data_IF_977943555950
#
_entry.id   IF_977943555950
#
_cell.length_a   1.000
_cell.length_b   1.000
_cell.length_c   1.000
_cell.angle_alpha   90.00
_cell.angle_beta   90.00
_cell.angle_gamma   90.00
#
_symmetry.space_group_name_H-M   'P 1'
#
loop_
_entity.id
_entity.type
_entity.pdbx_description
1 polymer ?
#
# COMPACT_ATOMS: atom_id res chain seq x y z
N UNK A 1 -9.77 -6.36 0.44
CA UNK A 1 -9.04 -6.63 1.20
C UNK A 1 -9.38 -8.34 1.47
N UNK A 2 -7.92 -9.33 1.49
CA UNK A 2 -7.97 -10.57 1.86
C UNK A 2 -8.32 -10.46 3.57
N UNK A 3 -9.90 -10.89 4.07
CA UNK A 3 -9.69 -10.85 5.12
C UNK A 3 -10.62 -12.01 5.16
N UNK A 4 -10.97 -12.99 4.36
CA UNK A 4 -11.42 -14.32 4.73
C UNK A 4 -13.29 -14.32 4.34
N UNK A 5 -13.61 -15.62 4.15
CA UNK A 5 -14.93 -15.40 3.93
C UNK A 5 -16.03 -14.95 4.80
N UNK A 6 -15.70 -15.52 6.37
CA UNK A 6 -16.58 -15.08 7.44
C UNK A 6 -16.62 -12.98 7.50
N UNK A 7 -15.56 -12.37 7.10
CA UNK A 7 -15.61 -11.20 6.99
C UNK A 7 -15.98 -10.85 5.80
N UNK A 8 -16.38 -11.32 4.53
CA UNK A 8 -16.75 -10.65 3.70
C UNK A 8 -18.10 -10.52 3.53
N UNK A 9 -19.25 -11.02 4.43
CA UNK A 9 -20.64 -10.90 4.60
C UNK A 9 -21.18 -10.02 6.09
N UNK A 10 -20.07 -9.74 6.79
CA UNK A 10 -20.09 -8.66 7.40
C UNK A 10 -20.15 -7.75 7.97
N UNK A 11 -21.48 -7.38 8.23
CA UNK A 11 -21.55 -5.34 8.49
C UNK A 11 -20.73 -5.48 9.79
N UNK A 12 -19.28 -4.68 9.12
CA UNK A 12 -18.63 -4.31 10.47
C UNK A 12 -19.52 -2.80 11.16
N UNK A 13 -19.45 -2.25 10.57
CA UNK A 13 -20.18 -0.97 10.79
C UNK A 13 -21.98 -1.37 12.06
N UNK A 14 -22.75 -2.18 11.20
CA UNK A 14 -23.81 -2.78 12.50
C UNK A 14 -23.36 -3.24 13.48
N UNK A 15 -21.95 -4.34 13.40
CA UNK A 15 -21.98 -4.72 14.32
C UNK A 15 -21.11 -4.32 15.86
N UNK A 16 -20.23 -2.81 15.47
CA UNK A 16 -19.84 -2.31 16.32
C UNK A 16 -20.98 -1.30 16.39
N UNK A 17 -21.95 -0.95 16.07
CA UNK A 17 -22.54 -0.22 16.52
C UNK A 17 -23.16 -0.18 18.06
N UNK A 18 -23.86 -1.28 18.48
CA UNK A 18 -23.83 -1.45 20.42
C UNK A 18 -22.96 -1.05 20.90
N UNK A 19 -21.85 -1.26 20.79
CA UNK A 19 -20.66 -1.14 21.16
C UNK A 19 -20.46 0.71 21.65
N UNK A 20 -20.49 1.13 20.00
CA UNK A 20 -19.71 1.83 20.60
C UNK A 20 -20.61 3.62 19.92
N UNK A 21 -20.93 4.62 20.71
CA UNK A 21 -21.81 5.24 20.86
C UNK A 21 -21.38 6.66 19.88
N UNK A 22 -20.01 6.65 19.68
CA UNK A 22 -19.08 7.79 18.87
C UNK A 22 -19.18 7.61 17.54
N UNK A 23 -18.00 8.58 16.50
CA UNK A 23 -17.85 8.21 15.57
C UNK A 23 -16.56 7.33 15.23
N UNK A 24 -16.74 6.99 14.30
CA UNK A 24 -16.15 5.63 13.95
C UNK A 24 -15.90 5.46 12.26
N UNK A 25 -14.86 5.36 11.76
CA UNK A 25 -14.47 4.96 10.20
C UNK A 25 -13.60 3.48 10.01
N UNK A 26 -13.91 3.23 8.79
CA UNK A 26 -13.43 1.63 8.59
C UNK A 26 -12.77 2.09 7.24
N UNK A 27 -11.46 1.99 8.07
CA UNK A 27 -10.37 1.90 6.81
C UNK A 27 -9.53 0.65 6.19
N UNK A 28 -8.54 0.27 4.97
CA UNK A 28 -7.75 -0.53 4.77
C UNK A 28 -6.21 -0.25 5.33
N UNK A 29 -5.70 -1.15 5.85
CA UNK A 29 -4.21 -0.50 6.35
C UNK A 29 -3.68 0.18 5.65
N UNK A 30 -3.42 -0.45 3.99
CA UNK A 30 -2.51 0.36 3.01
C UNK A 30 -3.56 2.13 2.99
N UNK A 31 -4.55 2.12 3.13
CA UNK A 31 -5.17 3.37 2.63
C UNK A 31 -4.84 4.21 4.25
N UNK A 32 -5.01 3.93 5.10
CA UNK A 32 -4.37 4.55 6.50
C UNK A 32 -2.78 4.94 6.45
N UNK A 33 -1.99 3.83 6.02
CA UNK A 33 -0.69 4.52 5.90
C UNK A 33 -0.47 5.21 4.66
N UNK A 34 -1.10 5.35 3.89
CA UNK A 34 -1.16 6.15 2.40
C UNK A 34 -1.67 7.77 3.09
N UNK A 35 -2.79 7.83 3.92
CA UNK A 35 -3.31 8.98 4.27
C UNK A 35 -2.50 9.53 5.40
N UNK A 36 -1.89 8.97 6.46
CA UNK A 36 -0.87 9.68 6.70
C UNK A 36 0.77 9.75 6.33
N UNK A 37 1.32 9.45 5.32
CA UNK A 37 2.31 9.35 4.95
C UNK A 37 1.93 10.53 4.01
N UNK A 38 0.30 11.16 3.19
CA UNK A 38 0.06 11.92 2.77
C UNK A 38 0.44 13.35 3.37
N UNK A 39 0.03 13.27 4.63
CA UNK A 39 -0.45 14.84 5.35
C UNK A 39 0.88 14.35 6.51
N UNK A 40 1.57 14.04 6.69
CA UNK A 40 2.70 14.00 7.44
C UNK A 40 4.26 13.30 7.44
N UNK A 41 4.24 12.50 6.14
CA UNK A 41 4.94 11.63 5.61
C UNK A 41 5.51 11.73 4.38
N UNK A 42 6.01 11.09 4.07
CA UNK A 42 6.95 11.13 2.62
C UNK A 42 6.08 11.70 1.22
N UNK A 43 5.07 12.01 1.64
CA UNK A 43 3.74 11.53 0.69
C UNK A 43 3.52 12.81 -0.24
N UNK A 44 3.94 14.45 0.68
CA UNK A 44 2.93 15.42 -0.61
C UNK A 44 4.22 16.85 -0.78
N UNK A 45 5.92 16.53 -0.84
CA UNK A 45 5.79 17.43 -1.47
C UNK A 45 5.94 17.17 -3.02
N UNK A 46 4.74 18.59 -3.22
CA UNK A 46 4.55 18.41 -5.11
C UNK A 46 4.16 17.83 -5.83
N UNK A 47 4.15 16.10 -5.74
CA UNK A 47 3.31 15.29 -6.07
C UNK A 47 1.88 15.38 -6.59
N UNK A 48 1.45 14.64 -7.25
CA UNK A 48 0.25 15.14 -8.17
C UNK A 48 -0.55 13.78 -7.76
N UNK A 49 0.48 12.84 -8.18
CA UNK A 49 0.25 11.11 -8.61
C UNK A 49 1.34 10.55 -7.56
N UNK A 50 0.69 10.09 -6.14
CA UNK A 50 1.57 9.33 -5.46
C UNK A 50 0.88 7.55 -5.37
N UNK A 51 1.64 6.96 -5.61
CA UNK A 51 1.45 4.92 -5.74
C UNK A 51 2.20 4.63 -4.38
N UNK A 52 1.33 4.61 -3.33
CA UNK A 52 2.32 3.68 -2.33
C UNK A 52 1.58 2.20 -2.43
N UNK A 53 3.12 1.44 -2.22
CA UNK A 53 3.36 -0.18 -2.17
C UNK A 53 3.71 -0.96 -0.98
N UNK A 54 2.75 -1.50 -0.36
CA UNK A 54 2.63 -1.67 1.23
C UNK A 54 3.11 -3.20 0.78
N UNK A 55 4.84 -3.72 0.65
CA UNK A 55 5.65 -4.92 0.53
C UNK A 55 5.53 -5.80 1.58
N UNK A 56 4.79 -6.63 2.15
CA UNK A 56 4.98 -7.80 3.48
C UNK A 56 4.72 -8.90 2.50
N UNK A 57 3.57 -9.65 3.79
CA UNK A 57 3.13 -10.81 3.12
C UNK A 57 2.33 -11.17 1.90
N UNK A 58 1.77 -10.11 1.40
CA UNK A 58 0.95 -9.88 0.19
C UNK A 58 1.61 -8.57 -0.06
N UNK A 59 0.54 -7.81 -1.73
CA UNK A 59 1.00 -6.28 -1.92
C UNK A 59 -0.60 -5.68 -2.07
N UNK A 60 0.11 -4.57 -0.89
CA UNK A 60 -1.25 -3.82 -0.76
C UNK A 60 -0.63 -2.65 -1.21
N UNK A 61 -2.14 -2.02 -2.17
CA UNK A 61 -1.48 -0.95 -3.28
C UNK A 61 -2.42 0.16 -3.15
N UNK A 62 -2.30 1.50 -2.74
CA UNK A 62 -3.22 2.92 -2.55
C UNK A 62 -2.68 3.73 -3.79
N UNK A 63 -3.14 4.77 -3.91
CA UNK A 63 -3.14 5.43 -5.40
C UNK A 63 -3.69 6.88 -4.51
N UNK A 64 -2.91 8.08 -4.00
CA UNK A 64 -3.32 9.16 -4.63
C UNK A 64 -3.51 10.33 -5.84
N UNK A 65 -4.36 10.90 -5.77
CA UNK A 65 -4.66 11.78 -7.17
C UNK A 65 -4.93 13.10 -7.18
N UNK A 66 -4.44 14.13 -7.21
CA UNK A 66 -4.44 15.28 -6.49
C UNK A 66 -5.18 15.42 -5.23
N UNK A 67 -4.60 14.90 -4.07
CA UNK A 67 -4.52 15.17 -2.75
C UNK A 67 -5.67 14.15 -2.12
N UNK A 68 -6.41 13.33 -3.50
CA UNK A 68 -7.63 12.64 -2.74
C UNK A 68 -7.17 11.12 -3.19
N UNK A 69 -7.52 10.18 -1.88
CA UNK A 69 -7.46 8.90 -2.02
C UNK A 69 -8.18 7.83 -2.88
N UNK A 70 -7.71 7.27 -4.09
CA UNK A 70 -8.93 6.55 -4.77
C UNK A 70 -8.84 5.09 -4.03
N UNK A 71 -9.89 4.55 -3.68
CA UNK A 71 -9.97 3.62 -2.81
C UNK A 71 -10.56 2.50 -3.09
N UNK A 72 -10.07 1.11 -2.58
CA UNK A 72 -10.29 -0.19 -2.94
C UNK A 72 -9.23 -0.62 -4.30
N UNK A 73 -8.47 -0.03 -4.38
CA UNK A 73 -7.34 -0.62 -5.32
C UNK A 73 -6.52 -1.84 -4.96
N UNK A 74 -6.34 -2.90 -5.65
CA UNK A 74 -5.81 -4.25 -5.39
C UNK A 74 -5.23 -4.38 -6.46
N UNK A 75 -4.28 -3.58 -6.77
CA UNK A 75 -3.03 -4.00 -8.02
C UNK A 75 -2.49 -5.25 -8.11
N UNK A 76 -2.35 -5.56 -6.81
CA UNK A 76 -1.11 -6.81 -6.23
C UNK A 76 -2.06 -8.16 -7.29
N UNK A 77 -3.61 -7.72 -7.70
CA UNK A 77 -3.92 -9.22 -8.01
C UNK A 77 -4.11 -8.59 -9.68
N UNK A 78 -3.14 -8.05 -10.40
CA UNK A 78 -3.46 -7.71 -11.96
C UNK A 78 -2.38 -9.05 -11.91
N UNK A 79 -2.58 -9.32 -13.43
CA UNK A 79 -1.65 -10.39 -14.04
C UNK A 79 -0.22 -9.62 -13.86
N UNK A 80 0.91 -10.60 -13.76
CA UNK A 80 1.96 -9.97 -14.11
C UNK A 80 2.54 -9.89 -15.59
N UNK A 81 3.29 -9.01 -16.04
CA UNK A 81 3.69 -8.62 -17.23
C UNK A 81 4.43 -9.32 -17.98
N UNK A 82 5.12 -10.23 -17.48
CA UNK A 82 6.27 -11.48 -17.86
C UNK A 82 6.32 -12.37 -17.25
N UNK A 83 5.56 -13.06 -16.46
CA UNK A 83 5.48 -14.41 -15.52
C UNK A 83 3.87 -14.28 -15.17
N UNK A 84 3.96 -15.85 -14.86
CA UNK A 84 2.54 -16.35 -14.93
C UNK A 84 1.93 -16.23 -13.29
N UNK A 85 0.95 -16.01 -12.91
CA UNK A 85 -0.01 -15.73 -11.99
C UNK A 85 0.16 -13.89 -11.76
N UNK A 86 -0.09 -13.22 -10.49
CA UNK A 86 -0.56 -11.91 -10.21
C UNK A 86 0.91 -11.60 -9.36
N UNK A 87 0.76 -9.96 -10.03
CA UNK A 87 1.95 -9.32 -9.31
C UNK A 87 2.24 -9.66 -7.89
N UNK A 88 1.28 -9.55 -6.73
CA UNK A 88 1.54 -10.07 -5.50
C UNK A 88 2.50 -11.25 -5.35
N UNK A 89 2.23 -12.35 -6.36
CA UNK A 89 3.16 -13.83 -6.29
C UNK A 89 3.64 -13.48 -6.39
N UNK A 90 4.64 -12.31 -7.06
CA UNK A 90 5.89 -12.16 -7.25
C UNK A 90 6.45 -10.68 -6.60
N UNK A 91 5.69 -10.13 -6.31
CA UNK A 91 6.62 -8.29 -5.92
C UNK A 91 6.25 -8.73 -4.33
N UNK A 92 5.63 -9.98 -3.45
CA UNK A 92 5.42 -9.69 -2.01
C UNK A 92 6.82 -10.24 -0.95
N UNK A 93 6.97 -9.72 -0.26
CA UNK A 93 8.02 -10.72 0.97
C UNK A 93 7.88 -11.97 1.28
N UNK A 94 6.51 -12.03 1.21
CA UNK A 94 6.29 -13.47 1.17
C UNK A 94 7.05 -14.52 -0.34
N UNK A 95 6.53 -14.07 -1.11
CA UNK A 95 7.55 -14.63 -2.43
C UNK A 95 8.99 -14.98 -2.00
N UNK A 96 9.61 -13.81 -1.95
CA UNK A 96 11.30 -13.59 -1.52
C UNK A 96 11.77 -14.89 -0.79
N UNK A 97 10.95 -15.00 0.49
CA UNK A 97 10.69 -16.09 1.51
C UNK A 97 10.42 -17.35 1.05
N UNK A 98 9.69 -17.29 0.14
CA UNK A 98 9.14 -18.96 -0.39
C UNK A 98 9.72 -19.54 -1.49
N UNK A 99 10.22 -18.98 -2.09
CA UNK A 99 10.70 -19.35 -2.89
C UNK A 99 12.57 -19.00 -3.15
N UNK A 100 12.99 -18.94 -2.18
CA UNK A 100 14.11 -18.68 -1.03
C UNK A 100 15.52 -17.57 -2.10
N UNK A 101 14.93 -16.68 -2.60
CA UNK A 101 15.52 -15.65 -3.66
C UNK A 101 16.27 -14.99 -2.91
N UNK A 102 17.53 -14.62 -3.32
CA UNK A 102 18.33 -13.15 -2.79
C UNK A 102 17.63 -12.17 -3.28
N UNK A 103 17.96 -10.69 -2.46
CA UNK A 103 17.39 -9.56 -2.43
C UNK A 103 17.51 -9.00 -3.86
N UNK A 104 18.45 -9.48 -4.78
CA UNK A 104 18.79 -9.03 -6.35
C UNK A 104 17.81 -9.79 -7.09
N UNK A 105 17.66 -11.16 -7.17
CA UNK A 105 16.89 -11.71 -7.77
C UNK A 105 15.58 -11.63 -7.70
N UNK A 106 14.94 -11.35 -6.04
CA UNK A 106 13.62 -11.04 -6.10
C UNK A 106 13.35 -9.22 -6.28
N UNK A 107 14.70 -8.36 -6.46
CA UNK A 107 14.23 -6.84 -6.95
C UNK A 107 14.30 -7.08 -8.51
N UNK A 108 14.47 -8.18 -9.26
CA UNK A 108 14.27 -8.16 -10.62
C UNK A 108 13.18 -8.59 -10.60
N UNK A 109 12.00 -9.11 -10.16
CA UNK A 109 10.79 -9.26 -9.88
C UNK A 109 10.11 -8.17 -9.82
N UNK A 110 10.05 -7.70 -9.07
CA UNK A 110 10.12 -6.24 -7.95
C UNK A 110 10.06 -4.95 -9.17
N UNK A 111 10.90 -4.60 -9.83
CA UNK A 111 11.56 -4.07 -10.96
C UNK A 111 10.57 -4.28 -12.34
N UNK A 112 10.15 -5.39 -12.56
CA UNK A 112 9.45 -5.82 -13.55
C UNK A 112 7.54 -5.53 -13.13
N UNK A 113 6.87 -5.56 -12.32
CA UNK A 113 6.07 -5.25 -11.74
C UNK A 113 6.15 -3.67 -11.40
N UNK A 114 7.00 -3.28 -10.95
CA UNK A 114 7.24 -1.63 -10.90
C UNK A 114 7.10 -0.84 -11.73
N UNK A 115 7.88 -1.73 -12.77
CA UNK A 115 7.43 -0.59 -14.60
C UNK A 115 6.31 -0.83 -15.08
N UNK A 116 5.52 -2.35 -14.55
CA UNK A 116 4.08 -2.18 -15.05
C UNK A 116 3.64 -1.22 -14.57
N UNK A 117 3.19 -0.75 -13.29
CA UNK A 117 2.32 -0.30 -12.09
C UNK A 117 2.69 1.47 -12.80
N UNK A 118 4.36 1.97 -13.28
CA UNK A 118 4.50 3.14 -13.66
C UNK A 118 4.12 3.30 -14.70
N UNK A 119 4.25 2.75 -16.08
CA UNK A 119 3.86 2.77 -17.02
C UNK A 119 2.31 3.06 -17.39
N UNK A 120 1.43 2.21 -16.61
CA UNK A 120 0.17 2.71 -16.44
C UNK A 120 -0.54 3.49 -15.95
N UNK A 121 0.23 3.70 -14.34
CA UNK A 121 -0.68 5.18 -13.41
C UNK A 121 0.17 6.27 -13.73
N UNK A 122 1.34 6.06 -14.07
CA UNK A 122 2.10 7.38 -14.57
C UNK A 122 2.34 8.25 -12.86
N UNK A 123 3.01 7.70 -12.07
CA UNK A 123 2.74 8.15 -10.53
C UNK A 123 3.80 8.88 -10.80
N UNK A 124 3.74 10.50 -10.11
CA UNK A 124 5.02 11.37 -9.69
C UNK A 124 5.71 11.07 -8.69
N UNK A 125 5.09 10.03 -7.87
CA UNK A 125 5.82 9.49 -6.54
C UNK A 125 5.68 7.91 -5.71
N UNK A 126 6.58 6.88 -5.58
CA UNK A 126 6.64 5.64 -4.95
C UNK A 126 6.95 5.86 -4.11
N UNK A 127 6.02 5.48 -3.03
CA UNK A 127 6.60 5.44 -1.77
C UNK A 127 6.32 3.77 -1.72
N UNK A 128 7.60 3.21 -0.89
CA UNK A 128 7.11 1.94 -0.78
C UNK A 128 7.37 1.45 1.09
N UNK A 129 6.52 0.90 1.33
CA UNK A 129 6.23 0.40 2.51
C UNK A 129 6.08 -0.55 3.16
N UNK A 130 6.35 -1.66 4.49
CA UNK A 130 6.11 -2.93 4.89
C UNK A 130 7.51 -3.66 5.06
N UNK A 131 7.49 -4.28 5.55
CA UNK A 131 8.90 -5.16 5.81
C UNK A 131 9.92 -5.45 4.69
N UNK A 132 9.76 -4.79 3.52
CA UNK A 132 10.67 -4.79 2.55
C UNK A 132 11.71 -3.77 2.49
N UNK A 133 11.38 -2.62 3.38
CA UNK A 133 12.10 -1.60 3.88
C UNK A 133 13.22 -1.56 4.80
N UNK A 134 13.71 -3.31 5.79
CA UNK A 134 14.41 -3.30 6.14
C UNK A 134 15.82 -3.33 5.28
N UNK A 135 15.66 -3.71 4.00
CA UNK A 135 16.39 -3.65 3.08
C UNK A 135 17.15 -2.41 2.20
N UNK A 136 15.92 -1.14 1.95
CA UNK A 136 16.16 -0.01 1.73
C UNK A 136 17.32 0.57 0.96
N UNK A 137 18.35 0.36 2.18
CA UNK A 137 19.66 0.86 1.23
C UNK A 137 20.53 -0.06 0.50
N UNK A 138 20.28 -1.03 0.11
CA UNK A 138 20.49 -2.00 -0.76
C UNK A 138 19.59 -1.60 -2.06
N UNK A 139 18.15 -2.15 -1.59
CA UNK A 139 17.28 -1.86 -2.66
C UNK A 139 17.51 -0.80 -3.80
N UNK A 140 17.14 0.17 -3.40
CA UNK A 140 17.16 1.45 -4.07
C UNK A 140 18.58 1.61 -4.77
N UNK A 141 19.49 0.73 -5.01
CA UNK A 141 20.28 1.04 -6.06
C UNK A 141 20.01 -0.11 -7.32
N UNK A 142 18.87 -0.97 -6.72
CA UNK A 142 18.76 -2.09 -7.36
C UNK A 142 17.32 -1.69 -8.43
N UNK A 143 16.68 -0.57 -7.98
CA UNK A 143 15.46 0.31 -8.56
C UNK A 143 15.90 0.85 -9.76
N UNK A 144 15.16 1.08 -10.69
CA UNK A 144 15.17 1.71 -11.64
C UNK A 144 13.58 2.74 -12.22
N UNK A 145 13.61 4.12 -11.74
CA UNK A 145 11.95 4.63 -11.56
C UNK A 145 12.46 5.70 -12.51
N UNK A 146 11.15 6.30 -13.04
CA UNK A 146 10.54 7.24 -13.64
C UNK A 146 10.13 8.20 -12.64
N UNK A 147 9.73 8.01 -11.94
CA UNK A 147 8.62 8.32 -10.61
C UNK A 147 10.09 8.47 -9.67
N UNK A 148 10.29 9.52 -8.87
CA UNK A 148 10.35 9.79 -7.51
C UNK A 148 10.43 8.45 -6.80
N UNK A 149 11.10 7.80 -6.25
CA UNK A 149 10.75 6.43 -5.56
C UNK A 149 11.53 6.56 -3.95
N UNK A 150 10.88 6.82 -2.92
CA UNK A 150 11.49 6.85 -1.49
C UNK A 150 10.63 5.55 -0.38
N UNK A 151 10.98 5.28 0.72
CA UNK A 151 10.55 5.10 1.59
C UNK A 151 9.48 5.81 2.34
N UNK A 152 8.86 5.21 3.20
CA UNK A 152 7.33 5.52 3.31
C UNK A 152 8.56 6.15 4.75
N UNK A 153 8.46 7.44 5.54
CA UNK A 153 8.72 7.82 6.50
C UNK A 153 7.88 7.82 8.23
N UNK A 154 7.02 7.43 8.00
CA UNK A 154 6.16 6.95 9.41
C UNK A 154 6.48 5.55 9.56
N UNK A 155 6.79 5.16 9.19
CA UNK A 155 7.43 3.29 9.84
C UNK A 155 5.46 2.65 10.05
N UNK A 156 6.25 2.48 11.60
CA UNK A 156 5.27 1.68 12.81
C UNK A 156 3.62 2.69 12.69
N UNK A 157 3.88 3.74 12.64
CA UNK A 157 3.26 4.90 13.29
C UNK A 157 1.80 5.00 12.13
N UNK A 158 2.57 4.97 10.49
CA UNK A 158 1.79 5.42 9.64
C UNK A 158 0.32 4.82 9.80
N UNK A 159 -0.15 3.52 9.73
CA UNK A 159 -1.36 2.87 9.97
C UNK A 159 -2.31 3.84 11.06
N UNK A 160 -1.46 3.26 12.51
CA UNK A 160 -2.40 3.90 13.45
C UNK A 160 -3.11 4.98 13.27
N UNK A 161 -1.64 6.07 12.96
CA UNK A 161 -2.05 7.53 12.48
C UNK A 161 -3.15 7.82 11.61
N UNK A 162 -2.94 7.00 10.46
CA UNK A 162 -3.83 7.07 9.52
C UNK A 162 -5.27 6.52 9.71
N UNK A 163 -5.94 5.93 10.66
CA UNK A 163 -6.95 5.58 11.41
C UNK A 163 -7.16 6.55 11.98
N UNK A 164 -6.67 7.18 13.00
CA UNK A 164 -7.14 8.46 13.52
C UNK A 164 -7.69 9.63 12.66
N UNK A 165 -6.65 10.11 11.66
CA UNK A 165 -7.35 10.89 11.05
C UNK A 165 -8.59 10.59 9.82
N UNK A 166 -8.57 9.01 9.93
CA UNK A 166 -9.68 8.58 9.47
C UNK A 166 -11.08 8.87 10.17
N UNK A 167 -11.12 8.69 11.27
CA UNK A 167 -11.41 8.90 12.47
C UNK A 167 -12.63 10.13 13.02
N UNK A 168 -11.38 10.83 12.65
CA UNK A 168 -11.51 12.55 12.93
C UNK A 168 -12.51 13.33 11.73
N UNK A 169 -11.81 12.39 10.67
CA UNK A 169 -12.79 12.96 9.11
C UNK A 169 -13.95 12.51 8.93
N UNK A 170 -14.26 11.03 9.43
CA UNK A 170 -15.54 10.83 9.17
C UNK A 170 -17.11 11.39 9.76
N UNK A 171 -18.21 11.59 9.08
CA UNK A 171 -18.97 11.82 9.34
C UNK A 171 -19.62 11.34 10.58
N UNK A 172 -20.59 11.88 11.19
CA UNK A 172 -21.05 11.46 12.64
C UNK A 172 -22.30 10.34 12.23
N UNK A 173 -22.13 9.19 12.52
CA UNK A 173 -22.86 7.72 12.89
C UNK A 173 -24.58 8.29 13.40
N UNK A 174 -25.33 8.83 12.98
CA UNK A 174 -26.40 9.15 13.19
C UNK A 174 -27.50 7.70 13.31
#
# INVERSE_FOLDING_TARGET
PNLGQAWTSTDVKARLAPFHKGRFAMLNDADAVAEAERRFGAGHADASCVLTLTVGTGLGTTLHQNGRLVPNLEYGRWPHPSRPGMLEEHLSGRARTAEGLSLEQWAVRFQEGLSHLESRLRPDRIVLYGGIMEHWDALRSMLTTNAETVPAALTDTAGPLGAALAAVSAPHAL
#
